data_IF_593465067278
#
_entry.id   IF_593465067278
#
_cell.length_a   1.000
_cell.length_b   1.000
_cell.length_c   1.000
_cell.angle_alpha   90.00
_cell.angle_beta   90.00
_cell.angle_gamma   90.00
#
_symmetry.space_group_name_H-M   'P 1'
#
loop_
_entity.id
_entity.type
_entity.pdbx_description
1 polymer ?
#
# COMPACT_ATOMS: atom_id res chain seq x y z
N UNK A 1 -10.51 -1.44 -8.85
CA UNK A 1 -9.06 -1.51 -8.90
C UNK A 1 -8.35 -1.06 -7.70
N UNK A 2 -7.05 -2.20 -7.43
CA UNK A 2 -6.09 -2.43 -6.59
C UNK A 2 -7.63 -3.35 -5.14
N UNK A 3 -6.77 -3.03 -3.75
CA UNK A 3 -7.37 -4.14 -2.83
C UNK A 3 -8.34 -3.93 -2.07
N UNK A 4 -9.48 -3.71 -1.48
CA UNK A 4 -10.33 -3.12 -0.66
C UNK A 4 -10.31 -4.23 0.63
N UNK A 5 -10.71 -5.68 0.44
CA UNK A 5 -10.57 -6.57 1.16
C UNK A 5 -9.61 -7.86 0.72
N UNK A 6 -9.85 -8.57 1.83
CA UNK A 6 -8.85 -9.99 1.65
C UNK A 6 -9.06 -10.46 0.13
N UNK A 7 -10.41 -10.73 -0.49
CA UNK A 7 -11.34 -11.25 -1.52
C UNK A 7 -10.62 -10.44 -3.14
N UNK A 8 -10.35 -8.90 -2.85
CA UNK A 8 -9.30 -8.96 -3.97
C UNK A 8 -7.80 -8.59 -4.00
N UNK A 9 -7.25 -9.02 -2.60
CA UNK A 9 -5.54 -9.62 -2.47
C UNK A 9 -5.44 -11.07 -3.28
N UNK A 10 -3.72 -10.94 -4.04
CA UNK A 10 -3.59 -12.49 -4.33
C UNK A 10 -3.91 -13.27 -3.61
N UNK A 11 -4.18 -14.44 -3.73
CA UNK A 11 -4.09 -16.26 -3.10
C UNK A 11 -3.05 -16.23 -2.18
N UNK A 12 -1.50 -14.80 -2.97
CA UNK A 12 -0.08 -15.69 -2.62
C UNK A 12 -0.14 -14.32 -1.00
N UNK A 13 -0.89 -13.31 -1.17
CA UNK A 13 -0.93 -11.97 -0.05
C UNK A 13 -1.41 -13.00 0.93
N UNK A 14 -2.34 -13.41 0.48
CA UNK A 14 -3.56 -14.46 1.72
C UNK A 14 -2.66 -15.55 2.42
N UNK A 15 -1.62 -16.62 1.73
CA UNK A 15 -1.16 -17.12 2.19
C UNK A 15 0.34 -16.92 2.81
N UNK A 16 0.84 -15.94 2.40
CA UNK A 16 2.11 -14.85 3.29
C UNK A 16 1.68 -14.45 4.54
N UNK A 17 0.62 -13.95 4.61
CA UNK A 17 -0.29 -13.84 5.69
C UNK A 17 -0.59 -14.95 6.59
N UNK A 18 -0.72 -16.00 6.58
CA UNK A 18 -0.44 -17.35 7.21
C UNK A 18 0.91 -17.64 7.50
N UNK A 19 1.31 -17.49 6.92
CA UNK A 19 3.00 -18.12 6.96
C UNK A 19 4.00 -17.25 8.18
N UNK A 20 3.58 -15.67 7.84
CA UNK A 20 4.28 -14.79 8.82
C UNK A 20 4.79 -15.28 10.25
N UNK A 21 5.89 -15.62 10.64
CA UNK A 21 5.83 -16.03 12.00
C UNK A 21 6.23 -15.02 13.00
N UNK A 22 5.76 -13.84 12.72
CA UNK A 22 5.42 -12.88 14.01
C UNK A 22 6.74 -12.15 14.49
N UNK A 23 8.05 -12.55 13.83
CA UNK A 23 9.54 -12.19 14.15
C UNK A 23 9.76 -11.13 14.41
N UNK A 24 8.97 -9.80 13.90
CA UNK A 24 8.87 -8.35 13.86
C UNK A 24 10.33 -7.64 13.09
N UNK A 25 10.94 -8.80 12.18
CA UNK A 25 12.43 -8.25 11.24
C UNK A 25 11.61 -7.08 10.61
N UNK A 26 10.73 -7.14 9.71
CA UNK A 26 9.73 -6.05 8.80
C UNK A 26 9.50 -4.64 9.50
N UNK A 27 9.51 -4.97 10.73
CA UNK A 27 9.05 -3.77 11.55
C UNK A 27 10.33 -2.73 11.92
N UNK A 28 11.45 -4.03 12.36
CA UNK A 28 12.37 -3.21 13.14
C UNK A 28 13.28 -2.49 11.98
N UNK A 29 13.47 -3.03 10.69
CA UNK A 29 14.30 -2.44 9.36
C UNK A 29 13.49 -1.52 8.81
N UNK A 30 11.97 -1.16 9.19
CA UNK A 30 10.81 -0.46 8.48
C UNK A 30 11.98 0.89 8.94
N UNK A 31 11.94 2.11 7.77
CA UNK A 31 12.44 3.72 8.51
C UNK A 31 10.83 4.27 8.42
N UNK A 32 10.23 3.55 8.27
CA UNK A 32 8.73 4.83 8.90
C UNK A 32 8.37 4.25 10.06
N UNK A 33 8.34 3.24 10.62
CA UNK A 33 8.52 2.86 12.39
C UNK A 33 9.42 3.36 12.74
N UNK A 34 10.60 2.61 12.37
CA UNK A 34 11.68 4.18 13.27
C UNK A 34 11.78 5.36 13.39
N UNK A 35 11.31 5.97 12.65
CA UNK A 35 10.64 7.56 12.72
C UNK A 35 9.47 8.04 13.55
N UNK A 36 9.40 6.64 14.29
CA UNK A 36 7.88 6.78 15.10
C UNK A 36 6.25 6.74 14.49
N UNK A 37 6.60 6.94 13.08
CA UNK A 37 5.18 6.84 12.17
C UNK A 37 4.30 4.96 12.39
N UNK A 38 3.01 5.61 12.26
CA UNK A 38 2.11 4.38 12.90
C UNK A 38 2.18 2.80 12.17
N UNK A 39 2.96 3.00 10.84
CA UNK A 39 3.23 1.85 10.35
C UNK A 39 4.02 0.77 10.85
N UNK A 40 3.48 -0.85 10.61
CA UNK A 40 4.08 -1.69 11.19
C UNK A 40 3.55 -2.99 10.20
N UNK A 41 5.33 -2.72 9.01
CA UNK A 41 4.40 -4.12 7.99
C UNK A 41 4.28 -5.15 8.89
N UNK A 42 4.85 -5.49 9.94
CA UNK A 42 4.31 -7.14 10.57
C UNK A 42 2.80 -6.88 10.94
N UNK A 43 2.49 -5.57 11.63
CA UNK A 43 0.91 -5.62 11.87
C UNK A 43 -0.16 -5.86 10.92
N UNK A 44 0.18 -4.95 9.72
CA UNK A 44 -0.47 -5.01 8.09
C UNK A 44 -0.85 -6.76 8.11
N UNK A 45 0.37 -7.66 7.84
CA UNK A 45 0.17 -8.97 7.89
C UNK A 45 -0.98 -10.13 8.40
N UNK A 46 -0.72 -9.63 10.26
CA UNK A 46 -1.38 -10.12 10.79
C UNK A 46 -2.99 -9.87 11.09
N UNK A 47 -2.91 -8.31 10.65
CA UNK A 47 -4.37 -7.73 10.03
C UNK A 47 -5.39 -8.69 8.92
N UNK A 48 -4.16 -8.74 8.06
CA UNK A 48 -5.43 -9.54 6.68
C UNK A 48 -5.41 -10.81 7.06
N UNK A 49 -4.19 -11.76 8.09
CA UNK A 49 -4.83 -13.02 8.53
C UNK A 49 -5.69 -12.94 9.26
N UNK A 50 -5.82 -12.30 10.18
CA UNK A 50 -6.80 -12.38 10.87
C UNK A 50 -8.36 -11.94 10.31
N UNK A 51 -8.38 -11.31 9.79
CA UNK A 51 -9.60 -11.03 8.43
C UNK A 51 -9.61 -12.22 7.64
N UNK A 52 -8.87 -12.81 7.12
CA UNK A 52 -8.70 -13.68 6.49
C UNK A 52 -9.57 -15.00 7.36
N UNK A 53 -8.99 -15.27 8.40
CA UNK A 53 -9.74 -16.17 9.38
C UNK A 53 -11.22 -15.91 9.66
N UNK A 54 -11.26 -14.82 10.35
CA UNK A 54 -12.64 -13.96 10.30
C UNK A 54 -13.46 -14.16 9.45
N UNK A 55 -13.57 -14.29 7.67
CA UNK A 55 -14.30 -14.23 7.82
C UNK A 55 -14.43 -15.87 6.76
N UNK A 56 -13.35 -16.94 6.99
CA UNK A 56 -13.14 -17.67 6.49
C UNK A 56 -14.34 -18.77 7.47
N UNK A 57 -14.38 -18.40 9.52
CA UNK A 57 -15.05 -18.66 10.27
C UNK A 57 -16.49 -18.37 9.84
N UNK A 58 -16.78 -17.14 9.02
CA UNK A 58 -18.13 -16.61 9.31
C UNK A 58 -18.78 -17.60 7.81
N UNK A 59 -18.09 -17.69 7.39
CA UNK A 59 -18.55 -18.71 5.66
C UNK A 59 -19.38 -19.91 6.54
N UNK A 60 -17.86 -20.93 7.21
CA UNK A 60 -18.32 -22.17 7.99
C UNK A 60 -19.60 -22.01 8.82
N UNK A 61 -19.73 -21.34 9.35
CA UNK A 61 -20.50 -21.01 10.65
C UNK A 61 -22.01 -20.83 9.68
N UNK A 62 -22.02 -19.77 9.07
CA UNK A 62 -23.01 -20.07 8.23
C UNK A 62 -23.96 -20.41 6.83
N UNK A 63 -22.64 -21.43 6.53
CA UNK A 63 -23.07 -21.72 5.31
C UNK A 63 -22.83 -21.26 3.94
N UNK A 64 -22.40 -20.05 4.22
CA UNK A 64 -22.40 -19.02 2.87
C UNK A 64 -21.73 -19.01 2.00
N UNK A 65 -22.35 -19.04 0.68
CA UNK A 65 -21.69 -19.28 -0.45
C UNK A 65 -20.24 -17.94 -0.77
N UNK A 66 -18.78 -18.51 -0.66
CA UNK A 66 -17.75 -17.76 -0.72
C UNK A 66 -17.58 -16.82 -1.75
N UNK A 67 -18.22 -16.88 -2.78
CA UNK A 67 -18.71 -15.67 -3.74
C UNK A 67 -19.45 -14.57 -3.81
N UNK A 68 -20.34 -14.60 -2.78
CA UNK A 68 -20.95 -13.51 -2.47
C UNK A 68 -20.86 -13.05 -0.36
N UNK A 69 -20.41 -13.20 -0.59
CA UNK A 69 -20.29 -13.23 1.26
C UNK A 69 -19.67 -11.49 1.71
N UNK A 70 -20.55 -10.67 2.49
CA UNK A 70 -20.26 -9.27 2.68
C UNK A 70 -20.90 -8.99 3.99
N UNK A 71 -20.06 -9.28 4.59
CA UNK A 71 -20.09 -8.80 6.18
C UNK A 71 -20.11 -7.42 6.60
N UNK A 72 -20.11 -6.60 5.85
CA UNK A 72 -20.12 -4.64 5.74
C UNK A 72 -18.67 -4.48 6.08
N UNK A 73 -17.43 -5.43 6.60
CA UNK A 73 -16.45 -4.85 7.09
C UNK A 73 -15.16 -5.20 6.05
N UNK A 74 -13.75 -4.43 5.99
CA UNK A 74 -13.13 -4.64 4.51
C UNK A 74 -11.58 -4.27 5.81
N UNK A 75 -10.94 -4.42 4.80
CA UNK A 75 -9.16 -4.22 5.77
C UNK A 75 -9.17 -2.96 6.16
N UNK A 76 -9.81 -1.72 5.63
CA UNK A 76 -9.78 -0.63 6.32
C UNK A 76 -10.01 -0.40 7.34
N UNK A 77 -10.88 -1.70 8.42
CA UNK A 77 -11.48 -1.25 9.21
C UNK A 77 -10.61 -1.33 10.25
N UNK A 78 -9.44 -2.23 10.19
CA UNK A 78 -8.05 -2.96 10.63
C UNK A 78 -6.63 -2.03 10.45
N UNK A 79 -6.70 -1.58 9.17
CA UNK A 79 -5.52 -0.93 8.96
C UNK A 79 -6.12 0.20 8.42
N UNK A 80 -5.35 1.50 9.20
CA UNK A 80 -5.75 2.89 8.96
C UNK A 80 -4.87 3.37 7.43
N UNK A 81 -5.47 4.26 7.34
CA UNK A 81 -5.25 5.15 6.30
C UNK A 81 -3.35 5.96 5.94
N UNK A 82 -3.36 5.99 7.45
CA UNK A 82 -1.96 6.44 7.83
C UNK A 82 -1.14 5.44 8.00
N UNK A 83 -1.21 4.45 8.27
CA UNK A 83 -0.67 3.01 8.44
C UNK A 83 -0.03 3.07 6.81
N UNK A 84 -1.16 3.06 5.88
CA UNK A 84 -0.79 2.10 4.44
C UNK A 84 0.16 3.76 3.78
N UNK A 85 -0.31 4.73 3.85
CA UNK A 85 0.25 5.94 3.76
C UNK A 85 1.90 6.45 3.55
N UNK A 86 2.14 5.96 4.94
CA UNK A 86 3.01 5.94 5.90
C UNK A 86 4.83 5.26 5.06
N UNK A 87 4.09 4.33 3.96
CA UNK A 87 5.21 3.09 3.37
C UNK A 87 6.20 3.90 2.44
N UNK A 88 7.44 3.74 2.35
CA UNK A 88 8.20 4.49 1.03
C UNK A 88 8.62 3.68 -0.35
N UNK A 89 7.72 2.92 0.42
CA UNK A 89 8.45 1.60 -0.75
C UNK A 89 9.70 1.39 -1.02
N UNK A 90 10.49 1.14 0.40
CA UNK A 90 12.32 0.90 0.30
C UNK A 90 12.46 -0.36 0.49
N UNK A 91 11.81 -1.16 0.26
CA UNK A 91 11.53 -2.58 0.30
C UNK A 91 12.33 -3.52 1.24
N UNK A 92 12.75 -2.59 2.62
CA UNK A 92 13.25 -3.11 3.53
C UNK A 92 12.94 -4.56 4.32
N UNK A 93 11.47 -4.68 4.22
CA UNK A 93 10.50 -5.31 4.89
C UNK A 93 11.10 -6.24 4.17
N UNK A 94 10.93 -6.51 3.25
CA UNK A 94 11.14 -8.15 2.09
C UNK A 94 12.48 -8.51 2.10
N UNK A 95 13.30 -7.81 2.13
CA UNK A 95 14.99 -8.16 2.45
C UNK A 95 14.97 -8.76 3.43
N UNK A 96 14.49 -8.37 4.91
CA UNK A 96 14.75 -8.96 5.77
C UNK A 96 14.18 -9.47 6.39
N UNK A 97 13.06 -10.02 5.71
CA UNK A 97 12.10 -11.49 6.04
C UNK A 97 13.11 -12.38 5.69
N UNK A 98 12.69 -13.29 7.26
CA UNK A 98 13.30 -14.75 7.00
C UNK A 98 12.86 -16.16 6.40
N UNK A 99 11.71 -15.72 6.05
CA UNK A 99 10.81 -16.62 5.64
C UNK A 99 10.37 -16.30 4.00
N UNK A 100 10.57 -15.09 3.35
CA UNK A 100 10.46 -14.58 2.03
C UNK A 100 8.93 -14.00 1.72
N UNK A 101 8.06 -13.69 2.98
CA UNK A 101 7.16 -13.10 2.44
C UNK A 101 7.34 -11.57 1.79
N UNK A 102 5.84 -11.09 1.46
CA UNK A 102 6.22 -9.73 0.93
C UNK A 102 4.99 -8.87 1.35
N UNK A 103 5.40 -8.21 2.58
CA UNK A 103 4.39 -7.30 3.05
C UNK A 103 4.16 -6.23 2.38
N UNK A 104 4.63 -5.52 1.20
CA UNK A 104 5.00 -4.88 0.48
C UNK A 104 3.81 -4.27 -0.53
N UNK A 105 3.84 -5.68 -1.17
CA UNK A 105 2.57 -5.88 -1.99
C UNK A 105 0.92 -5.21 -1.43
N UNK A 106 0.53 -6.09 -0.54
CA UNK A 106 -0.83 -5.58 0.18
C UNK A 106 -0.90 -4.49 0.40
N UNK A 107 0.15 -3.47 0.56
CA UNK A 107 0.54 -2.20 1.44
C UNK A 107 -0.06 -1.45 0.13
N UNK A 108 0.77 -1.70 -1.27
CA UNK A 108 0.41 -1.27 -2.61
C UNK A 108 -0.90 -1.47 -3.06
N UNK A 109 -1.61 -2.41 -2.77
CA UNK A 109 -2.81 -2.81 -3.46
C UNK A 109 -4.15 -1.71 -2.40
N UNK A 110 -3.74 -1.47 -1.44
CA UNK A 110 -5.08 -0.81 -0.44
C UNK A 110 -4.14 0.69 -1.19
N UNK A 111 -3.15 0.83 -1.05
CA UNK A 111 -3.27 2.53 -1.65
C UNK A 111 -3.85 2.83 -3.06
N UNK A 112 -3.86 1.78 -3.62
CA UNK A 112 -4.05 2.08 -5.39
C UNK A 112 -6.12 2.03 -5.38
N UNK A 113 -6.53 0.85 -4.23
CA UNK A 113 -7.75 1.31 -4.29
C UNK A 113 -7.79 2.24 -3.96
N UNK A 114 -7.34 2.96 -3.01
CA UNK A 114 -7.52 4.94 -2.20
C UNK A 114 -7.79 5.42 -3.48
N UNK A 115 -6.55 5.38 -4.13
CA UNK A 115 -6.94 6.22 -4.95
C UNK A 115 -7.28 6.64 -6.28
N UNK A 116 -7.51 4.76 -7.23
CA UNK A 116 -8.05 4.66 -8.04
C UNK A 116 -9.27 4.44 -8.24
N UNK A 117 -10.19 4.39 -7.02
CA UNK A 117 -11.30 4.22 -6.52
C UNK A 117 -12.23 4.87 -6.00
N UNK A 118 -11.55 5.55 -4.72
CA UNK A 118 -12.45 6.21 -3.81
C UNK A 118 -11.83 7.74 -4.29
N UNK A 119 -10.79 8.06 -4.82
CA UNK A 119 -10.14 9.64 -5.18
C UNK A 119 -9.62 9.98 -3.74
N UNK A 120 -9.34 8.90 -2.81
CA UNK A 120 -8.65 9.55 -1.46
C UNK A 120 -7.14 8.92 -1.72
N UNK A 121 -6.26 10.35 -1.12
CA UNK A 121 -4.88 10.31 -1.54
C UNK A 121 -4.42 11.51 -0.40
N UNK A 122 -2.89 11.42 0.34
CA UNK A 122 -2.47 12.53 0.75
C UNK A 122 -3.23 13.95 -0.36
N UNK A 123 -3.36 15.00 0.39
CA UNK A 123 -3.69 15.95 -0.68
C UNK A 123 -2.23 16.59 -1.23
N UNK A 124 -0.87 16.36 -0.84
CA UNK A 124 0.25 16.68 -1.14
C UNK A 124 0.79 16.16 -2.62
N UNK A 125 -0.04 14.79 -2.44
CA UNK A 125 -0.25 14.18 -4.09
C UNK A 125 -0.83 15.09 -5.32
N UNK A 126 -1.79 15.92 -4.73
CA UNK A 126 -3.08 15.95 -5.74
C UNK A 126 -2.26 17.04 -7.26
N UNK A 127 -1.51 17.75 -6.79
CA UNK A 127 -0.97 18.60 -7.86
C UNK A 127 -0.02 17.81 -8.68
N UNK A 128 0.34 16.35 -8.02
CA UNK A 128 1.18 15.79 -8.95
C UNK A 128 0.34 15.29 -9.87
N UNK A 129 -0.92 14.40 -9.61
CA UNK A 129 -2.04 13.80 -10.73
C UNK A 129 -2.43 15.35 -11.05
N UNK A 130 -2.99 15.94 -10.95
CA UNK A 130 -3.73 17.20 -12.02
C UNK A 130 -2.45 16.92 -13.25
N UNK A 131 -1.46 17.16 -12.59
CA UNK A 131 0.00 17.72 -13.79
C UNK A 131 0.40 16.63 -14.85
N UNK A 132 0.31 15.53 -14.24
CA UNK A 132 0.41 13.93 -15.40
C UNK A 132 -0.97 14.51 -15.86
N UNK A 133 -2.20 14.78 -15.97
CA UNK A 133 -3.33 14.56 -16.88
C UNK A 133 -3.51 15.37 -17.43
N UNK A 134 -2.87 16.67 -17.42
CA UNK A 134 -2.64 18.07 -18.08
C UNK A 134 -1.37 18.26 -18.77
N UNK A 135 -0.58 17.81 -18.46
CA UNK A 135 0.61 18.34 -19.21
C UNK A 135 1.53 16.18 -19.52
N UNK A 136 1.18 15.47 -18.81
CA UNK A 136 1.73 14.17 -19.35
C UNK A 136 3.36 14.35 -18.45
N UNK A 137 3.60 14.84 -17.74
CA UNK A 137 4.65 15.13 -16.88
C UNK A 137 4.45 15.46 -15.11
N UNK A 138 4.70 14.88 -14.12
CA UNK A 138 4.51 14.28 -12.60
C UNK A 138 5.19 16.03 -12.27
N UNK A 139 5.88 16.69 -12.61
CA UNK A 139 5.76 18.46 -12.36
C UNK A 139 5.29 19.55 -13.11
N UNK A 140 4.59 20.01 -12.62
CA UNK A 140 4.85 21.54 -13.52
C UNK A 140 5.68 22.00 -14.23
N UNK A 141 5.56 21.71 -15.25
CA UNK A 141 7.30 22.47 -15.99
C UNK A 141 7.46 23.60 -16.31
N UNK A 142 7.64 24.79 -15.44
CA UNK A 142 7.72 26.11 -16.32
C UNK A 142 8.37 26.23 -17.40
N UNK A 143 8.34 27.26 -18.28
CA UNK A 143 8.71 27.43 -19.82
C UNK A 143 10.52 27.57 -19.41
N UNK A 144 10.44 28.51 -17.91
CA UNK A 144 12.15 28.80 -17.52
C UNK A 144 13.09 27.49 -17.69
N UNK A 145 12.68 26.72 -17.40
CA UNK A 145 13.46 25.45 -17.07
C UNK A 145 14.88 25.22 -18.29
N UNK A 146 14.58 25.40 -19.18
CA UNK A 146 15.22 25.27 -20.04
C UNK A 146 16.33 26.73 -20.01
N UNK A 147 16.50 27.46 -19.47
CA UNK A 147 17.24 28.86 -19.65
C UNK A 147 18.27 28.76 -19.39
N UNK A 148 18.63 27.49 -18.16
CA UNK A 148 20.34 27.42 -17.49
C UNK A 148 20.50 26.98 -19.26
N UNK A 149 20.17 25.98 -20.12
CA UNK A 149 20.66 25.66 -21.17
C UNK A 149 20.93 26.29 -22.44
N UNK A 150 20.03 27.08 -22.29
CA UNK A 150 20.36 28.64 -23.33
C UNK A 150 21.75 29.55 -23.06
N UNK A 151 21.94 30.11 -21.72
CA UNK A 151 23.24 30.35 -21.59
C UNK A 151 24.29 29.30 -21.74
N UNK A 152 24.66 28.28 -20.92
CA UNK A 152 25.63 27.47 -21.64
C UNK A 152 26.10 27.63 -23.21
N UNK A 153 24.93 28.05 -24.52
CA UNK A 153 25.62 27.58 -25.08
C UNK A 153 25.29 28.73 -25.96
N UNK A 154 25.63 30.48 -25.42
CA UNK A 154 25.62 31.73 -25.98
C UNK A 154 27.04 31.66 -25.88
N UNK A 155 28.06 31.06 -24.85
CA UNK A 155 29.70 30.93 -24.66
C UNK A 155 29.92 30.80 -25.33
N UNK A 156 29.98 29.69 -26.51
CA UNK A 156 30.48 28.65 -27.77
C UNK A 156 29.98 29.48 -28.86
#
# INVERSE_FOLDING_TARGET
FGAKDIFDLSWKNIMDAYTCTECGRCTAECPANVTGKKLSPRKILMDIRDRATEVGQNIEKNKLDPNNYDDGKSLFDYISEEEIFACTTCNACVEACPVLINPLEPILEMRRYKILTESSGPAEWMPMFTSVENSGAVWQMPAQRFDWAKEDTADS
#
